data_IF_385441008489
#
_entry.id   IF_385441008489
#
_cell.length_a   1.000
_cell.length_b   1.000
_cell.length_c   1.000
_cell.angle_alpha   90.00
_cell.angle_beta   90.00
_cell.angle_gamma   90.00
#
_symmetry.space_group_name_H-M   'P 1'
#
loop_
_entity.id
_entity.type
_entity.pdbx_description
1 polymer ?
#
# COMPACT_ATOMS: atom_id res chain seq x y z
N UNK A 1 29.40 5.55 -19.55
CA UNK A 1 28.50 6.48 -18.90
C UNK A 1 27.14 6.74 -19.08
N UNK A 2 25.89 6.18 -19.08
CA UNK A 2 24.84 6.92 -19.62
C UNK A 2 24.71 8.10 -18.56
N UNK A 3 24.37 9.40 -19.29
CA UNK A 3 24.03 10.17 -18.36
C UNK A 3 22.51 10.02 -18.38
N UNK A 4 21.85 10.15 -16.71
CA UNK A 4 20.50 9.98 -16.98
C UNK A 4 19.94 11.56 -16.88
N UNK A 5 19.67 12.11 -17.74
CA UNK A 5 18.70 13.17 -17.49
C UNK A 5 17.80 12.95 -16.87
N UNK A 6 17.41 13.70 -15.49
CA UNK A 6 16.52 13.70 -14.58
C UNK A 6 15.67 14.95 -15.43
N UNK A 7 15.34 14.83 -16.50
CA UNK A 7 13.77 15.51 -16.64
C UNK A 7 12.94 15.22 -15.79
N UNK A 8 12.05 16.43 -15.90
CA UNK A 8 10.70 16.50 -15.16
C UNK A 8 9.63 15.16 -15.78
N UNK A 9 9.59 15.34 -17.18
CA UNK A 9 8.64 14.13 -18.09
C UNK A 9 9.77 12.65 -17.64
N UNK A 10 10.54 12.12 -17.59
CA UNK A 10 11.16 10.91 -17.11
C UNK A 10 10.96 10.40 -15.09
N UNK A 11 10.61 11.92 -14.52
CA UNK A 11 9.82 11.42 -13.18
C UNK A 11 8.55 11.18 -13.80
N UNK A 12 7.86 11.91 -13.89
CA UNK A 12 6.91 11.63 -14.19
C UNK A 12 6.35 10.50 -15.19
N UNK A 13 6.97 9.95 -15.74
CA UNK A 13 6.43 8.50 -16.39
C UNK A 13 7.31 7.09 -15.82
N UNK A 14 7.91 7.60 -14.68
CA UNK A 14 8.14 6.49 -14.01
C UNK A 14 7.23 6.37 -12.57
N UNK A 15 6.94 7.66 -12.28
CA UNK A 15 5.37 7.85 -11.05
C UNK A 15 4.42 7.15 -11.89
N UNK A 16 4.15 7.53 -13.16
CA UNK A 16 2.72 6.96 -13.16
C UNK A 16 3.17 5.46 -13.80
N UNK A 17 4.27 4.81 -14.25
CA UNK A 17 4.57 3.46 -14.27
C UNK A 17 4.65 3.01 -12.89
N UNK A 18 4.76 2.88 -11.75
CA UNK A 18 4.39 3.28 -10.54
C UNK A 18 3.73 3.04 -9.82
N UNK A 19 2.73 3.92 -10.24
CA UNK A 19 0.95 3.86 -9.82
C UNK A 19 0.19 2.96 -10.51
N UNK A 20 0.22 2.92 -11.78
CA UNK A 20 0.25 1.71 -12.77
C UNK A 20 0.87 0.35 -12.36
N UNK A 21 2.01 0.05 -11.91
CA UNK A 21 2.51 -1.51 -11.38
C UNK A 21 1.77 -1.76 -9.90
N UNK A 22 1.79 -0.74 -9.08
CA UNK A 22 1.18 -0.51 -7.95
C UNK A 22 -0.08 -1.36 -7.82
N UNK A 23 -1.20 -0.82 -8.80
CA UNK A 23 -2.65 -1.45 -9.10
C UNK A 23 -2.65 -2.52 -9.94
N UNK A 24 -2.09 -3.07 -10.75
CA UNK A 24 -1.93 -4.19 -11.29
C UNK A 24 -1.45 -5.38 -10.04
N UNK A 25 -0.61 -4.99 -9.54
CA UNK A 25 -0.30 -6.02 -7.86
C UNK A 25 -0.71 -6.26 -7.53
N UNK A 26 -1.90 -5.01 -6.80
CA UNK A 26 -3.04 -5.31 -6.37
C UNK A 26 -4.18 -5.84 -6.97
N UNK A 27 -4.28 -6.30 -8.23
CA UNK A 27 -5.45 -6.55 -9.11
C UNK A 27 -4.59 -8.09 -8.96
N UNK A 28 -3.57 -8.55 -8.93
CA UNK A 28 -3.27 -9.63 -9.17
C UNK A 28 -2.78 -10.28 -7.76
N UNK A 29 -2.87 -9.64 -6.88
CA UNK A 29 -3.11 -10.52 -5.55
C UNK A 29 -4.61 -10.77 -5.03
N UNK A 30 -5.48 -10.41 -5.74
CA UNK A 30 -7.33 -10.27 -5.35
C UNK A 30 -7.35 -11.17 -6.19
N UNK A 31 -7.19 -11.76 -7.44
CA UNK A 31 -6.99 -12.75 -8.27
C UNK A 31 -6.58 -13.70 -7.34
N UNK A 32 -5.32 -13.93 -6.53
CA UNK A 32 -4.66 -15.01 -6.45
C UNK A 32 -5.23 -15.34 -5.21
N UNK A 33 -5.39 -14.41 -4.09
CA UNK A 33 -6.51 -14.97 -3.19
C UNK A 33 -7.92 -15.45 -3.36
N UNK A 34 -8.41 -14.79 -4.43
CA UNK A 34 -9.74 -15.64 -4.73
C UNK A 34 -9.80 -16.70 -5.68
N UNK A 35 -8.51 -17.82 -5.84
CA UNK A 35 -8.32 -18.43 -6.47
C UNK A 35 -7.95 -19.58 -5.00
N UNK A 36 -6.89 -19.00 -4.23
CA UNK A 36 -6.64 -19.60 -3.35
C UNK A 36 -7.98 -19.45 -2.03
N UNK A 37 -8.71 -19.31 -2.12
CA UNK A 37 -9.84 -18.92 -1.27
C UNK A 37 -9.36 -18.64 0.21
N UNK A 38 -8.79 -17.78 0.42
CA UNK A 38 -8.40 -17.43 0.93
C UNK A 38 -9.16 -16.29 1.85
N UNK A 39 -10.09 -16.44 2.52
CA UNK A 39 -11.28 -15.09 3.18
C UNK A 39 -10.52 -14.18 3.48
N UNK A 40 -9.36 -14.52 4.49
CA UNK A 40 -8.56 -12.88 5.07
C UNK A 40 -7.95 -12.10 4.30
N UNK A 41 -6.83 -12.96 3.71
CA UNK A 41 -5.86 -12.09 2.71
C UNK A 41 -6.99 -11.39 1.63
N UNK A 42 -7.87 -12.02 0.66
CA UNK A 42 -9.17 -11.49 0.10
C UNK A 42 -9.76 -10.06 0.60
N UNK A 43 -9.97 -10.36 1.79
CA UNK A 43 -10.38 -8.83 2.01
C UNK A 43 -9.55 -7.87 2.04
N UNK A 44 -8.13 -8.06 2.70
CA UNK A 44 -7.20 -7.04 2.82
C UNK A 44 -6.99 -6.42 1.47
N UNK A 45 -6.74 -7.41 0.21
CA UNK A 45 -6.15 -6.75 -0.68
C UNK A 45 -7.35 -6.30 -1.49
N UNK A 46 -8.96 -7.06 -1.78
CA UNK A 46 -10.04 -6.28 -2.00
C UNK A 46 -9.83 -4.44 -1.23
N UNK A 47 -9.66 -4.53 0.09
CA UNK A 47 -9.82 -2.97 0.91
C UNK A 47 -8.69 -2.07 0.47
N UNK A 48 -7.07 -2.66 -0.02
CA UNK A 48 -6.22 -2.30 -0.64
C UNK A 48 -6.75 -1.71 -2.40
N UNK A 49 -7.38 -2.69 -3.09
CA UNK A 49 -8.10 -2.60 -3.71
C UNK A 49 -8.88 -0.87 -4.45
N UNK A 50 -9.93 -1.45 -3.70
CA UNK A 50 -10.67 -0.10 -3.63
C UNK A 50 -10.51 1.13 -3.82
N UNK A 51 -9.37 1.21 -2.18
CA UNK A 51 -8.52 2.45 -1.77
C UNK A 51 -7.57 3.08 -2.76
N UNK A 52 -7.05 2.56 -3.84
CA UNK A 52 -6.41 2.26 -4.98
C UNK A 52 -7.14 2.88 -5.98
N UNK A 53 -8.14 2.52 -6.38
CA UNK A 53 -8.85 3.09 -7.54
C UNK A 53 -9.66 4.01 -6.77
N UNK A 54 -10.17 4.23 -5.46
CA UNK A 54 -10.65 5.51 -5.24
C UNK A 54 -9.73 6.73 -5.79
N UNK A 55 -8.46 6.44 -5.02
CA UNK A 55 -7.18 7.39 -5.17
C UNK A 55 -6.92 7.31 -6.87
N UNK A 56 -6.87 6.71 -7.71
CA UNK A 56 -6.75 6.62 -9.16
C UNK A 56 -7.96 7.69 -9.51
N UNK A 57 -9.23 7.38 -9.37
CA UNK A 57 -10.37 8.12 -9.98
C UNK A 57 -10.49 9.31 -9.21
N UNK A 58 -10.44 10.10 -8.38
CA UNK A 58 -10.03 11.08 -8.08
C UNK A 58 -8.66 12.20 -7.62
N UNK A 59 -7.84 11.59 -8.32
CA UNK A 59 -6.30 12.00 -8.16
C UNK A 59 -6.71 13.42 -9.18
N UNK A 60 -7.27 13.72 -9.95
CA UNK A 60 -7.32 14.59 -11.61
C UNK A 60 -8.24 15.86 -10.79
N UNK A 61 -9.58 14.97 -9.89
CA UNK A 61 -10.63 15.80 -9.53
C UNK A 61 -9.96 16.62 -8.44
N UNK A 62 -9.26 16.42 -7.42
CA UNK A 62 -8.75 16.76 -6.27
C UNK A 62 -8.03 17.74 -6.73
N UNK A 63 -7.14 17.65 -8.09
CA UNK A 63 -6.11 18.35 -8.28
C UNK A 63 -6.67 19.98 -8.88
N UNK A 64 -7.70 19.78 -9.46
CA UNK A 64 -8.61 20.22 -10.38
C UNK A 64 -9.15 21.51 -8.96
N UNK A 65 -9.87 20.93 -8.09
CA UNK A 65 -10.90 21.66 -7.04
C UNK A 65 -10.18 22.37 -6.55
N UNK A 66 -9.11 22.24 -6.52
CA UNK A 66 -8.13 22.43 -4.58
C UNK A 66 -6.24 23.62 -5.58
N UNK A 67 -6.75 24.67 -5.94
CA UNK A 67 -6.49 25.86 -6.59
C UNK A 67 -5.60 26.27 -5.07
N UNK A 68 -5.98 26.17 -4.08
CA UNK A 68 -4.82 26.56 -2.85
C UNK A 68 -4.02 25.73 -2.37
N UNK A 69 -4.32 24.61 -3.23
CA UNK A 69 -3.05 22.94 -2.67
C UNK A 69 -3.39 22.68 -1.20
N UNK A 70 -4.68 22.73 -0.60
CA UNK A 70 -5.25 22.64 1.05
C UNK A 70 -5.86 21.05 1.03
N UNK A 71 -6.67 21.42 0.04
CA UNK A 71 -8.15 20.47 0.14
C UNK A 71 -7.55 19.16 0.05
N UNK A 72 -6.90 19.21 -1.00
CA UNK A 72 -5.89 17.40 -1.57
C UNK A 72 -5.66 17.14 0.16
N UNK A 73 -4.71 17.92 0.54
CA UNK A 73 -3.86 16.48 1.77
C UNK A 73 -5.53 16.68 2.61
N UNK A 74 -5.91 17.32 3.03
CA UNK A 74 -7.41 16.84 3.80
C UNK A 74 -7.93 15.36 3.27
N UNK A 75 -8.07 15.32 1.82
CA UNK A 75 -8.72 14.34 1.43
C UNK A 75 -7.53 13.16 1.80
N UNK A 76 -6.55 13.24 0.96
CA UNK A 76 -5.71 12.00 1.10
C UNK A 76 -5.59 11.68 2.36
N UNK A 77 -5.11 12.40 3.43
CA UNK A 77 -4.80 12.21 4.96
C UNK A 77 -6.22 11.56 5.91
N UNK A 78 -7.42 11.70 4.99
CA UNK A 78 -8.98 11.32 5.63
C UNK A 78 -8.94 10.16 4.74
N UNK A 79 -8.56 9.74 3.58
CA UNK A 79 -8.79 8.25 2.99
C UNK A 79 -7.58 7.31 3.60
N UNK A 80 -6.47 8.00 4.19
CA UNK A 80 -5.18 7.02 4.68
C UNK A 80 -5.83 6.70 5.98
N UNK A 81 -6.42 7.70 7.29
CA UNK A 81 -7.32 7.49 8.14
C UNK A 81 -8.35 6.42 8.32
N UNK A 82 -9.09 6.42 7.30
CA UNK A 82 -10.46 5.85 6.66
C UNK A 82 -9.55 4.55 6.61
N UNK A 83 -9.02 3.87 6.11
CA UNK A 83 -8.11 3.17 5.51
C UNK A 83 -7.93 2.46 6.44
N UNK A 84 -7.11 2.84 7.69
CA UNK A 84 -6.35 2.19 8.60
C UNK A 84 -7.25 1.61 9.73
N UNK A 85 -8.77 2.79 10.30
CA UNK A 85 -9.70 2.40 10.19
C UNK A 85 -10.47 1.20 10.38
N UNK A 86 -11.14 1.07 9.09
CA UNK A 86 -11.33 -0.12 8.55
C UNK A 86 -9.95 -1.33 9.16
N UNK A 87 -8.81 -1.45 8.92
CA UNK A 87 -8.21 -2.45 9.25
C UNK A 87 -8.16 -2.63 10.33
N UNK A 88 -8.16 -1.58 11.50
CA UNK A 88 -8.49 -1.87 12.61
C UNK A 88 -9.37 -2.53 13.06
N UNK A 89 -10.59 -2.51 12.72
CA UNK A 89 -12.37 -2.29 12.97
C UNK A 89 -11.83 -4.46 12.52
N UNK A 90 -11.77 -4.44 11.38
CA UNK A 90 -11.60 -6.20 10.92
C UNK A 90 -10.70 -7.02 11.62
N UNK A 91 -9.75 -6.52 11.91
CA UNK A 91 -8.71 -7.23 13.10
C UNK A 91 -9.31 -7.35 14.61
N UNK A 92 -10.16 -6.84 14.51
CA UNK A 92 -11.16 -6.68 16.09
C UNK A 92 -12.33 -7.72 15.98
N UNK A 93 -12.78 -7.64 15.09
CA UNK A 93 -13.68 -8.54 14.22
C UNK A 93 -13.55 -10.10 13.61
N UNK A 94 -12.08 -10.74 13.79
CA UNK A 94 -11.38 -11.33 13.40
C UNK A 94 -11.53 -11.91 11.67
N UNK A 95 -12.01 -10.62 11.13
CA UNK A 95 -12.02 -10.72 9.62
C UNK A 95 -10.75 -10.56 8.71
N UNK A 96 -9.63 -10.47 9.24
CA UNK A 96 -8.44 -10.06 8.71
C UNK A 96 -6.99 -10.67 10.18
N UNK A 97 -5.77 -11.10 9.75
CA UNK A 97 -4.24 -11.39 10.27
C UNK A 97 -4.51 -10.03 11.27
N UNK A 98 -4.32 -10.24 12.64
CA UNK A 98 -3.84 -9.36 13.73
C UNK A 98 -2.36 -9.15 13.73
N UNK A 99 -1.57 -9.83 13.10
CA UNK A 99 0.07 -9.60 12.59
C UNK A 99 -0.32 -8.43 11.21
N UNK A 100 -0.88 -8.80 10.35
CA UNK A 100 -1.01 -8.37 8.66
C UNK A 100 -1.81 -6.49 9.43
N UNK A 101 -2.60 -6.68 10.23
CA UNK A 101 -3.06 -5.16 10.48
C UNK A 101 -1.83 -4.40 11.18
N UNK A 102 -1.61 -5.15 12.34
CA UNK A 102 -0.44 -4.59 13.23
C UNK A 102 0.44 -3.57 12.38
N UNK A 103 1.08 -4.28 11.61
CA UNK A 103 2.49 -4.00 10.60
C UNK A 103 1.31 -2.73 9.69
N UNK A 104 0.45 -3.01 8.97
CA UNK A 104 -0.40 -2.49 7.79
C UNK A 104 -0.28 -0.59 8.52
N UNK A 105 -0.97 -0.83 9.98
CA UNK A 105 -0.93 0.28 10.34
C UNK A 105 0.66 1.33 10.69
N UNK A 106 1.33 0.63 11.21
CA UNK A 106 2.69 0.95 11.52
C UNK A 106 3.42 1.58 9.89
N UNK A 107 3.44 0.81 8.92
CA UNK A 107 3.31 1.09 7.49
C UNK A 107 2.47 2.33 6.84
N UNK A 108 1.38 2.65 7.34
CA UNK A 108 0.75 3.33 6.61
C UNK A 108 0.36 4.75 7.45
N UNK A 109 0.24 4.63 8.90
CA UNK A 109 0.62 6.32 10.19
C UNK A 109 1.19 7.25 9.10
N UNK A 110 2.69 6.92 8.40
CA UNK A 110 3.86 7.87 8.08
C UNK A 110 2.82 8.80 7.17
N UNK A 111 1.71 7.88 6.26
CA UNK A 111 1.37 9.00 5.09
C UNK A 111 0.52 10.28 5.86
N UNK A 112 -0.51 9.89 6.23
CA UNK A 112 -1.54 11.12 7.00
C UNK A 112 -0.88 11.93 8.02
N UNK A 113 0.21 11.34 8.61
CA UNK A 113 1.15 11.91 9.36
C UNK A 113 1.67 12.68 8.58
N UNK A 114 2.40 12.95 7.28
CA UNK A 114 3.31 14.03 6.37
C UNK A 114 2.08 14.43 5.50
N UNK A 115 1.35 13.99 5.70
CA UNK A 115 -0.40 15.01 4.67
C UNK A 115 -0.33 16.55 5.51
N UNK A 116 -0.99 15.66 7.27
CA UNK A 116 -1.33 16.83 7.88
C UNK A 116 -0.19 17.71 8.24
N UNK A 117 1.30 17.10 8.58
CA UNK A 117 2.34 18.18 8.29
C UNK A 117 2.83 19.12 7.32
N UNK A 118 2.29 18.97 6.27
CA UNK A 118 2.45 19.12 4.62
C UNK A 118 1.39 20.73 4.95
N UNK A 119 0.39 20.05 5.66
CA UNK A 119 -1.14 21.44 5.67
C UNK A 119 0.00 22.24 6.73
N UNK A 120 0.13 21.99 7.80
CA UNK A 120 0.79 22.72 8.61
C UNK A 120 1.95 23.44 8.39
N UNK A 121 3.09 22.60 7.62
CA UNK A 121 3.96 23.54 7.01
C UNK A 121 3.89 24.64 6.32
N UNK A 122 2.99 24.29 5.00
CA UNK A 122 2.44 25.43 3.95
C UNK A 122 2.11 26.49 5.18
N UNK A 123 1.67 27.03 6.27
CA UNK A 123 1.07 27.99 6.89
C UNK A 123 2.32 28.46 8.05
N UNK A 124 3.59 27.18 7.96
CA UNK A 124 4.33 27.92 9.17
C UNK A 124 5.86 28.05 8.27
N UNK A 125 6.43 27.44 7.66
CA UNK A 125 7.62 27.18 6.70
C UNK A 125 7.59 27.49 5.11
N UNK A 126 8.71 27.82 4.67
CA UNK A 126 9.15 28.17 3.45
C UNK A 126 9.47 26.27 2.78
N UNK A 127 8.29 25.59 2.18
CA UNK A 127 8.17 24.24 1.58
C UNK A 127 9.44 23.49 0.84
N UNK A 128 10.59 23.85 1.66
CA UNK A 128 11.69 23.01 0.88
C UNK A 128 11.96 21.91 1.24
N UNK A 129 11.59 21.33 2.81
CA UNK A 129 11.91 20.05 2.83
C UNK A 129 10.97 18.76 3.01
N UNK A 130 9.86 19.57 3.05
CA UNK A 130 8.45 18.41 3.06
C UNK A 130 8.51 18.10 2.46
N UNK A 131 8.86 18.57 1.06
CA UNK A 131 8.19 18.79 -0.15
C UNK A 131 9.20 17.36 -0.61
N UNK A 132 10.57 16.89 -0.51
CA UNK A 132 11.02 15.57 -0.51
C UNK A 132 10.18 15.05 0.31
N UNK A 133 10.37 14.89 1.50
CA UNK A 133 10.24 13.62 2.57
C UNK A 133 8.91 13.38 2.13
N UNK A 134 7.73 14.10 1.51
CA UNK A 134 6.49 13.23 0.70
C UNK A 134 6.53 12.70 -0.66
N UNK A 135 7.56 13.20 -1.14
CA UNK A 135 7.70 12.91 -2.53
C UNK A 135 8.18 10.92 -2.37
N UNK A 136 8.98 10.91 -1.38
CA UNK A 136 9.87 10.04 -1.12
C UNK A 136 8.81 8.55 -0.79
N UNK A 137 8.34 8.76 0.62
CA UNK A 137 7.69 8.50 1.53
C UNK A 137 6.21 7.81 1.17
N UNK A 138 5.41 8.67 0.76
CA UNK A 138 4.38 7.96 0.27
C UNK A 138 4.37 7.29 -1.21
N UNK A 139 4.73 7.14 -1.95
CA UNK A 139 5.26 6.15 -2.48
C UNK A 139 5.92 4.44 -1.75
N UNK A 140 6.92 4.90 -1.07
CA UNK A 140 7.35 3.66 -0.03
C UNK A 140 6.19 2.98 0.47
N UNK A 141 5.61 3.68 1.16
CA UNK A 141 4.25 3.19 2.42
C UNK A 141 3.39 2.45 1.40
N UNK A 142 2.63 3.12 0.04
CA UNK A 142 2.22 2.53 -0.74
C UNK A 142 2.30 1.49 -1.50
N UNK A 143 3.56 1.16 -1.56
CA UNK A 143 4.51 0.14 -2.20
C UNK A 143 4.21 -1.17 -1.06
N UNK A 144 4.85 -0.90 0.56
CA UNK A 144 4.96 -1.31 1.34
C UNK A 144 3.23 -2.08 1.80
N UNK A 145 2.34 -1.39 1.80
CA UNK A 145 1.02 -1.60 1.13
C UNK A 145 0.82 -3.10 0.82
N UNK A 146 1.32 -2.59 -0.61
CA UNK A 146 0.56 -3.32 -1.65
C UNK A 146 1.12 -4.84 -1.36
N UNK A 147 2.98 -4.59 -1.21
CA UNK A 147 3.63 -6.24 -0.92
C UNK A 147 3.13 -6.68 0.74
N UNK A 148 2.40 -5.46 1.12
CA UNK A 148 1.69 -6.89 2.93
C UNK A 148 0.62 -7.86 2.40
N UNK A 149 0.04 -7.30 0.47
CA UNK A 149 -1.11 -7.99 0.14
C UNK A 149 -0.36 -9.54 -0.14
N UNK A 150 0.78 -9.67 -0.43
CA UNK A 150 1.63 -10.98 -0.93
C UNK A 150 2.17 -11.64 0.54
N UNK A 151 2.27 -10.84 1.50
CA UNK A 151 2.99 -11.62 2.94
C UNK A 151 2.05 -12.98 2.95
N UNK A 152 1.06 -13.82 3.46
CA UNK A 152 -0.17 -14.22 3.40
C UNK A 152 0.26 -15.63 2.64
N UNK A 153 0.91 -14.95 1.47
CA UNK A 153 1.28 -16.59 0.46
C UNK A 153 2.70 -17.16 0.67
N UNK A 154 3.65 -16.26 1.32
CA UNK A 154 4.99 -16.83 1.53
C UNK A 154 4.57 -17.62 3.04
N UNK A 155 3.52 -17.58 3.64
CA UNK A 155 3.17 -18.59 4.79
C UNK A 155 2.24 -19.82 4.57
N UNK A 156 1.31 -19.67 3.48
CA UNK A 156 1.00 -20.95 2.67
C UNK A 156 1.71 -21.60 1.63
N UNK A 157 3.02 -21.12 1.69
CA UNK A 157 3.85 -21.56 0.36
C UNK A 157 4.93 -22.52 1.72
N UNK A 158 5.33 -21.81 2.92
CA UNK A 158 6.37 -22.75 3.75
C UNK A 158 5.16 -23.82 4.57
N UNK A 159 4.03 -23.53 5.24
CA UNK A 159 3.43 -24.57 5.74
C UNK A 159 3.21 -25.76 4.20
N UNK A 160 2.90 -25.25 3.46
CA UNK A 160 2.79 -26.63 1.94
C UNK A 160 3.70 -27.24 2.00
N UNK A 161 5.11 -26.74 1.66
CA UNK A 161 6.76 -27.25 2.05
C UNK A 161 6.51 -28.07 2.78
N UNK A 162 6.50 -27.40 4.41
CA UNK A 162 6.56 -28.42 5.74
C UNK A 162 5.87 -29.62 5.61
N UNK A 163 4.59 -29.60 4.96
CA UNK A 163 3.59 -30.52 4.85
C UNK A 163 3.97 -31.27 4.23
N UNK A 164 4.54 -31.35 2.78
CA UNK A 164 5.18 -32.20 1.97
C UNK A 164 6.44 -33.29 2.47
N UNK A 165 7.32 -32.14 3.14
CA UNK A 165 8.87 -32.48 4.09
C UNK A 165 8.57 -33.51 4.71
N UNK A 166 6.89 -33.83 5.60
CA UNK A 166 6.79 -34.63 6.73
C UNK A 166 6.42 -35.86 5.84
N UNK A 167 5.63 -35.80 4.82
CA UNK A 167 5.25 -36.99 4.11
C UNK A 167 6.04 -37.90 3.26
N UNK A 168 6.89 -37.58 3.25
CA UNK A 168 8.30 -38.68 2.97
C UNK A 168 8.28 -39.69 3.96
N UNK A 169 8.17 -40.91 3.97
CA UNK A 169 8.47 -42.02 5.33
C UNK A 169 9.92 -42.23 4.80
N UNK A 170 10.97 -41.99 5.97
CA UNK A 170 11.90 -42.57 6.00
C UNK A 170 11.89 -43.84 5.29
N UNK A 171 12.49 -44.06 3.98
CA UNK A 171 12.68 -45.20 3.26
C UNK A 171 14.10 -44.85 2.49
N UNK A 172 15.24 -45.56 3.70
CA UNK A 172 16.71 -45.78 3.40
C UNK A 172 17.60 -46.04 4.66
N UNK A 173 17.17 -47.03 5.63
CA UNK A 173 17.72 -47.40 6.67
C UNK A 173 17.48 -48.66 6.87
N UNK A 174 18.31 -50.06 5.60
CA UNK A 174 18.07 -51.40 5.16
C UNK A 174 19.68 -52.18 5.12
#
# INVERSE_FOLDING_TARGET
MANIDINGDTIRALLNTIFDSQMVLVSVAVVLFYFLKDRQALRYSLLCFAFFVNGYLTHDLVLELDSNKVYRYIYWAAADILFIAIVAYWALKDKMYMWQSIICQLVVIPAPLLQLFRLVDRHLMELSYSGYLYKTILPLVNYATVFLCFVPLIYLLDRNAKANSSTRPQQDAG
#
